data_IF_973002787715
#
_entry.id   IF_973002787715
#
_cell.length_a   1.000
_cell.length_b   1.000
_cell.length_c   1.000
_cell.angle_alpha   90.00
_cell.angle_beta   90.00
_cell.angle_gamma   90.00
#
_symmetry.space_group_name_H-M   'P 1'
#
loop_
_entity.id
_entity.type
_entity.pdbx_description
1 polymer ?
#
# COMPACT_ATOMS: atom_id res chain seq x y z
N UNK A 1 17.96 14.71 7.50
CA UNK A 1 19.45 15.61 6.84
C UNK A 1 19.88 14.43 6.19
N UNK A 2 20.07 14.94 4.89
CA UNK A 2 20.83 14.13 3.33
C UNK A 2 22.32 14.52 3.45
N UNK A 3 23.19 13.82 3.19
CA UNK A 3 24.30 13.85 2.44
C UNK A 3 24.51 14.54 1.11
N UNK A 4 25.82 15.01 0.67
CA UNK A 4 25.81 15.76 -1.14
C UNK A 4 25.10 14.36 -1.56
N UNK A 5 25.32 13.17 -1.83
CA UNK A 5 24.64 12.21 -2.75
C UNK A 5 23.42 12.50 -1.90
N UNK A 6 22.31 12.67 -1.50
CA UNK A 6 20.91 12.82 -1.35
C UNK A 6 20.78 11.67 -0.41
N UNK A 7 21.72 10.97 0.04
CA UNK A 7 21.36 9.85 1.32
C UNK A 7 21.39 10.41 2.60
N UNK A 8 20.49 9.79 3.63
CA UNK A 8 20.30 10.19 5.03
C UNK A 8 21.53 9.79 5.70
N UNK A 9 22.10 10.77 6.23
CA UNK A 9 23.00 10.60 7.63
C UNK A 9 22.83 10.18 8.71
N UNK A 10 22.92 8.52 8.99
CA UNK A 10 23.24 7.98 9.40
C UNK A 10 24.20 7.36 10.73
N UNK A 11 25.29 7.94 10.41
CA UNK A 11 26.80 7.41 11.22
C UNK A 11 26.67 9.17 12.26
N UNK A 12 25.83 9.98 12.20
CA UNK A 12 26.32 11.21 13.20
C UNK A 12 25.43 11.05 14.61
N UNK A 13 25.36 11.13 15.59
CA UNK A 13 24.58 10.94 16.95
C UNK A 13 24.43 12.07 16.58
N UNK A 14 24.69 13.70 16.55
CA UNK A 14 23.95 14.97 16.70
C UNK A 14 22.74 14.95 15.34
N UNK A 15 22.98 14.43 14.30
CA UNK A 15 22.08 14.43 13.28
C UNK A 15 21.01 13.46 13.80
N UNK A 16 21.13 11.95 14.38
CA UNK A 16 21.04 11.40 14.55
C UNK A 16 19.39 11.94 15.91
N UNK A 17 20.00 12.98 16.59
CA UNK A 17 19.08 13.52 17.63
C UNK A 17 18.69 14.66 16.65
N UNK A 18 18.68 15.45 16.31
CA UNK A 18 18.35 16.42 16.16
C UNK A 18 17.41 16.07 14.65
N UNK A 19 17.56 15.53 13.86
CA UNK A 19 16.58 14.89 12.58
C UNK A 19 15.35 13.91 13.16
N UNK A 20 13.87 14.24 13.32
CA UNK A 20 13.27 13.07 13.21
C UNK A 20 13.58 11.98 12.35
N UNK A 21 13.82 12.39 11.41
CA UNK A 21 13.83 11.33 10.05
C UNK A 21 14.79 10.45 10.29
N UNK A 22 16.26 10.96 10.09
CA UNK A 22 17.37 10.28 10.16
C UNK A 22 17.49 9.27 11.26
N UNK A 23 16.91 10.02 12.65
CA UNK A 23 16.55 9.04 13.90
C UNK A 23 15.85 7.83 13.31
N UNK A 24 14.74 8.03 13.32
CA UNK A 24 14.10 6.95 12.51
C UNK A 24 14.22 5.99 11.90
N UNK A 25 14.74 6.00 11.19
CA UNK A 25 15.61 5.20 9.78
C UNK A 25 16.80 4.54 10.69
N UNK A 26 17.53 5.21 11.21
CA UNK A 26 18.50 4.76 12.43
C UNK A 26 18.15 3.64 13.62
N UNK A 27 16.86 3.69 13.96
CA UNK A 27 16.14 3.06 14.92
C UNK A 27 15.81 1.73 14.42
N UNK A 28 15.08 1.99 13.35
CA UNK A 28 14.47 1.01 12.38
C UNK A 28 15.25 -0.32 12.39
N UNK A 29 16.47 0.24 11.24
CA UNK A 29 17.47 -0.36 11.23
C UNK A 29 18.07 -1.02 12.57
N UNK A 30 18.30 -0.20 13.31
CA UNK A 30 18.99 -1.04 14.71
C UNK A 30 18.10 -2.52 15.09
N UNK A 31 16.86 -2.07 15.21
CA UNK A 31 15.55 -2.94 15.47
C UNK A 31 15.60 -4.34 14.41
N UNK A 32 16.04 -4.02 13.56
CA UNK A 32 15.79 -5.01 12.49
C UNK A 32 17.25 -6.04 12.79
N UNK A 33 18.44 -5.34 12.75
CA UNK A 33 20.02 -6.06 12.92
C UNK A 33 19.82 -6.87 14.10
N UNK A 34 19.47 -6.39 15.26
CA UNK A 34 19.46 -6.92 16.44
C UNK A 34 18.13 -7.53 16.93
N UNK A 35 17.17 -7.41 16.20
CA UNK A 35 16.29 -8.77 16.74
C UNK A 35 15.60 -9.30 15.46
N UNK A 36 15.59 -10.59 15.82
CA UNK A 36 14.58 -11.72 14.98
C UNK A 36 13.43 -11.58 14.82
N UNK A 37 12.63 -10.49 15.25
CA UNK A 37 11.43 -10.51 15.33
C UNK A 37 11.13 -9.94 14.29
N UNK A 38 11.73 -8.62 14.20
CA UNK A 38 11.17 -7.74 13.02
C UNK A 38 11.62 -7.70 11.73
N UNK A 39 11.47 -8.44 10.31
CA UNK A 39 12.31 -7.84 9.30
C UNK A 39 12.13 -6.57 8.42
N UNK A 40 10.63 -5.94 9.20
CA UNK A 40 10.40 -4.88 7.96
C UNK A 40 9.92 -3.52 8.81
N UNK A 41 9.82 -2.61 8.73
CA UNK A 41 9.61 -1.21 9.45
C UNK A 41 9.26 -0.20 8.75
N UNK A 42 8.31 0.26 8.78
CA UNK A 42 7.98 1.84 8.63
C UNK A 42 8.68 2.78 9.59
N UNK A 43 9.48 3.33 9.10
CA UNK A 43 10.03 4.86 9.94
C UNK A 43 9.84 6.02 9.85
N UNK A 44 9.19 6.74 10.66
CA UNK A 44 8.26 7.54 10.68
C UNK A 44 8.87 9.07 11.09
N UNK A 45 9.17 9.75 10.77
CA UNK A 45 9.46 11.02 11.30
C UNK A 45 8.73 12.49 11.39
N UNK A 46 8.18 12.69 12.21
CA UNK A 46 7.42 14.03 12.32
C UNK A 46 8.48 15.20 12.45
N UNK A 47 8.16 16.23 11.62
CA UNK A 47 8.56 17.73 12.22
C UNK A 47 8.00 18.63 11.61
N UNK A 48 8.25 19.74 12.40
CA UNK A 48 7.46 21.05 12.23
C UNK A 48 7.68 21.93 13.38
N UNK A 49 6.89 23.18 13.03
CA UNK A 49 7.39 24.38 13.27
C UNK A 49 6.18 24.92 14.26
N UNK A 50 5.45 24.26 14.40
CA UNK A 50 4.07 24.26 15.03
C UNK A 50 2.76 24.97 14.07
N UNK A 51 3.25 25.73 12.94
CA UNK A 51 2.70 26.42 11.82
C UNK A 51 2.35 25.31 11.00
N UNK A 52 3.26 24.57 10.41
CA UNK A 52 3.41 23.52 9.28
C UNK A 52 4.06 21.99 10.37
N UNK A 53 3.42 20.72 9.84
CA UNK A 53 3.82 19.46 10.50
C UNK A 53 3.91 19.29 8.88
N UNK A 54 5.23 18.54 8.85
CA UNK A 54 5.46 17.11 7.92
C UNK A 54 5.65 15.70 8.33
N UNK A 55 5.30 14.96 8.13
CA UNK A 55 5.52 13.72 8.62
C UNK A 55 6.01 12.56 7.32
N UNK A 56 7.28 12.32 7.60
CA UNK A 56 7.81 11.28 6.56
C UNK A 56 7.93 9.70 6.65
N UNK A 57 7.66 9.27 5.73
CA UNK A 57 7.55 7.92 6.16
C UNK A 57 8.84 7.05 5.09
N UNK A 58 9.39 6.45 5.41
CA UNK A 58 10.37 5.65 5.31
C UNK A 58 10.41 4.19 5.52
N UNK A 59 10.86 3.25 4.36
CA UNK A 59 10.49 1.72 4.44
C UNK A 59 12.31 1.24 4.56
N UNK A 60 11.58 0.09 5.85
CA UNK A 60 13.36 -0.15 6.14
C UNK A 60 13.10 -1.71 6.26
N UNK A 61 14.19 -2.47 5.85
CA UNK A 61 14.43 -3.68 5.96
C UNK A 61 15.71 -4.18 6.10
N UNK A 62 16.26 -5.10 5.84
CA UNK A 62 17.44 -5.87 6.41
C UNK A 62 18.27 -5.41 4.97
N UNK A 63 18.34 -5.17 3.93
CA UNK A 63 19.36 -4.74 3.10
C UNK A 63 19.36 -2.95 3.06
N UNK A 64 18.33 -2.14 2.86
CA UNK A 64 18.32 -1.11 2.73
C UNK A 64 16.64 0.08 2.92
N UNK A 65 16.78 1.10 2.99
CA UNK A 65 15.82 1.83 3.16
C UNK A 65 15.25 2.95 2.09
N UNK A 66 14.19 2.92 2.28
CA UNK A 66 13.57 3.46 0.99
C UNK A 66 12.47 4.57 1.68
N UNK A 67 12.10 6.19 0.91
CA UNK A 67 11.63 7.18 1.15
C UNK A 67 10.36 6.99 0.26
N UNK A 68 9.30 6.65 0.87
CA UNK A 68 7.57 6.12 0.85
C UNK A 68 6.98 7.58 0.41
N UNK A 69 6.78 8.36 1.12
CA UNK A 69 6.15 9.89 1.07
C UNK A 69 5.99 10.22 2.38
N UNK A 70 5.56 11.64 1.83
CA UNK A 70 4.97 12.21 3.30
C UNK A 70 3.52 12.47 3.49
N UNK A 71 3.39 12.40 4.73
CA UNK A 71 1.60 12.11 4.72
C UNK A 71 1.14 13.07 5.64
N UNK A 72 -0.04 13.63 5.94
CA UNK A 72 -0.72 14.62 6.84
C UNK A 72 -1.16 14.23 8.13
N UNK A 73 -1.43 12.75 7.58
CA UNK A 73 -2.13 11.96 9.52
C UNK A 73 -1.19 10.20 9.49
N UNK A 74 -1.82 9.77 10.45
CA UNK A 74 -1.23 8.31 10.11
C UNK A 74 -1.73 7.31 9.84
N UNK A 75 -3.34 7.04 9.14
CA UNK A 75 -4.67 6.80 8.99
C UNK A 75 -3.72 5.14 7.89
N UNK A 76 -3.14 5.45 7.44
CA UNK A 76 -2.23 4.58 6.35
C UNK A 76 -1.50 3.73 7.10
N UNK A 77 -1.38 4.00 7.98
CA UNK A 77 -0.54 2.96 9.21
C UNK A 77 -1.04 2.53 10.12
N UNK A 78 -2.58 2.66 10.54
CA UNK A 78 -3.01 1.75 11.49
C UNK A 78 -3.53 0.39 10.70
N UNK A 79 -3.25 -0.57 11.53
CA UNK A 79 -3.30 -1.97 11.71
C UNK A 79 -4.06 -2.58 11.01
N UNK A 80 -5.52 -1.83 10.44
CA UNK A 80 -6.56 -2.27 9.35
C UNK A 80 -5.74 -1.90 8.40
N UNK A 81 -5.17 -0.75 7.90
CA UNK A 81 -4.87 -0.23 6.65
C UNK A 81 -3.20 -0.51 6.19
N UNK A 82 -2.67 -0.94 6.93
CA UNK A 82 -0.80 -0.82 6.93
C UNK A 82 -0.73 -1.90 6.19
N UNK A 83 -1.26 -3.21 5.44
CA UNK A 83 -0.75 -3.88 4.75
C UNK A 83 -0.83 -3.85 3.56
N UNK A 84 -2.27 -3.08 2.93
CA UNK A 84 -2.48 -2.51 1.92
C UNK A 84 -1.21 -1.12 1.68
N UNK A 85 -1.30 -0.28 2.65
CA UNK A 85 -0.45 0.82 2.09
C UNK A 85 1.23 0.06 1.71
N UNK A 86 1.26 -1.08 2.32
CA UNK A 86 2.64 -1.86 2.22
C UNK A 86 2.54 -2.16 0.81
N UNK A 87 1.25 -2.93 0.48
CA UNK A 87 1.65 -3.22 -0.87
C UNK A 87 1.01 -2.54 -2.16
N UNK A 88 0.53 -1.22 -1.91
CA UNK A 88 0.61 -0.39 -2.98
C UNK A 88 2.20 0.42 -2.70
N UNK A 89 2.69 0.81 -1.94
CA UNK A 89 3.50 1.88 -1.59
C UNK A 89 4.97 1.14 -1.64
N UNK A 90 5.13 0.28 -1.29
CA UNK A 90 6.39 -0.38 -1.34
C UNK A 90 6.20 -1.92 -2.45
N UNK A 91 5.84 -2.66 -2.71
CA UNK A 91 5.43 -3.50 -3.59
C UNK A 91 5.09 -3.19 -5.13
N UNK A 92 4.22 -1.52 -5.08
CA UNK A 92 4.09 -0.82 -6.38
C UNK A 92 2.69 -1.74 -6.62
N UNK A 93 1.73 -2.43 -5.95
CA UNK A 93 0.60 -3.03 -6.58
C UNK A 93 -0.68 -2.04 -6.38
N UNK A 94 -1.30 -2.07 -7.88
CA UNK A 94 -2.06 -1.27 -7.88
C UNK A 94 -3.12 -1.29 -7.00
N UNK A 95 -3.79 -0.13 -6.07
CA UNK A 95 -5.34 0.18 -4.85
C UNK A 95 -5.73 -0.97 -5.56
N UNK A 96 -6.85 -1.35 -4.27
CA UNK A 96 -7.28 -2.58 -3.75
C UNK A 96 -8.77 -2.31 -4.29
N UNK A 97 -9.05 -0.74 -4.57
CA UNK A 97 -10.37 -0.65 -5.53
C UNK A 97 -10.06 -1.04 -7.16
N UNK A 98 -8.95 -0.64 -7.74
CA UNK A 98 -8.11 -1.12 -8.91
C UNK A 98 -8.31 -2.69 -9.37
N UNK A 99 -7.78 -3.57 -8.16
CA UNK A 99 -7.52 -4.81 -8.44
C UNK A 99 -8.51 -5.12 -8.60
N UNK A 100 -9.57 -5.10 -7.40
CA UNK A 100 -11.22 -5.92 -7.46
C UNK A 100 -12.28 -5.12 -8.86
N UNK A 101 -11.59 -4.46 -9.14
CA UNK A 101 -12.25 -3.97 -10.65
C UNK A 101 -11.65 -4.75 -11.79
N UNK A 102 -10.30 -4.71 -12.11
CA UNK A 102 -10.08 -5.55 -13.06
C UNK A 102 -10.19 -6.94 -12.69
N UNK A 103 -10.47 -7.65 -11.41
CA UNK A 103 -11.23 -9.21 -11.41
C UNK A 103 -12.85 -9.20 -11.72
N UNK A 104 -13.33 -8.30 -11.18
CA UNK A 104 -14.73 -8.18 -11.65
C UNK A 104 -14.87 -7.71 -13.40
N UNK A 105 -14.26 -7.32 -14.21
CA UNK A 105 -13.89 -7.29 -15.93
C UNK A 105 -13.60 -8.58 -15.92
N UNK A 106 -13.00 -9.11 -15.55
CA UNK A 106 -12.30 -10.78 -16.36
C UNK A 106 -13.23 -11.67 -16.03
N UNK A 107 -14.13 -11.59 -14.55
CA UNK A 107 -15.09 -12.75 -14.55
C UNK A 107 -16.38 -12.07 -15.75
N UNK A 108 -16.45 -11.16 -16.01
CA UNK A 108 -17.69 -10.90 -16.52
C UNK A 108 -17.36 -11.12 -17.72
N UNK A 109 -16.21 -11.20 -18.33
CA UNK A 109 -15.41 -10.95 -19.72
C UNK A 109 -15.71 -12.57 -20.02
N UNK A 110 -14.90 -13.49 -19.20
CA UNK A 110 -15.45 -15.14 -18.77
C UNK A 110 -16.75 -15.32 -18.87
N UNK A 111 -17.64 -15.09 -17.92
CA UNK A 111 -19.13 -15.31 -18.10
C UNK A 111 -19.39 -15.03 -20.01
N UNK A 112 -19.44 -13.74 -20.42
CA UNK A 112 -19.51 -13.80 -21.84
C UNK A 112 -19.27 -14.57 -22.58
N UNK A 113 -18.41 -14.80 -22.52
CA UNK A 113 -17.61 -16.16 -23.64
C UNK A 113 -18.26 -17.40 -22.86
N UNK A 114 -18.62 -17.83 -22.19
CA UNK A 114 -19.39 -19.18 -21.76
C UNK A 114 -20.59 -19.49 -21.99
N UNK A 115 -21.22 -17.49 -21.81
CA UNK A 115 -22.85 -17.80 -22.23
C UNK A 115 -23.08 -17.85 -23.97
N UNK A 116 -21.92 -17.13 -25.00
CA UNK A 116 -20.93 -17.24 -26.31
C UNK A 116 -21.60 -18.70 -26.52
N UNK A 117 -20.43 -19.11 -25.78
CA UNK A 117 -19.99 -20.46 -26.30
C UNK A 117 -20.95 -22.29 -26.06
N UNK A 118 -21.84 -21.96 -24.92
CA UNK A 118 -22.66 -22.76 -24.09
C UNK A 118 -24.51 -22.48 -24.41
N UNK A 119 -24.45 -21.46 -24.03
CA UNK A 119 -25.99 -21.19 -24.14
C UNK A 119 -26.27 -20.34 -25.52
N UNK A 120 -25.38 -19.99 -26.61
CA UNK A 120 -25.99 -19.83 -27.60
C UNK A 120 -26.80 -18.10 -27.30
N UNK A 121 -26.47 -17.46 -26.78
CA UNK A 121 -26.97 -16.05 -26.08
C UNK A 121 -26.48 -15.28 -27.25
N UNK A 122 -27.21 -14.37 -27.52
CA UNK A 122 -26.63 -13.33 -28.48
C UNK A 122 -26.93 -11.87 -28.25
N UNK A 123 -26.77 -10.86 -28.21
CA UNK A 123 -27.18 -9.16 -28.00
C UNK A 123 -27.46 -8.75 -26.66
N UNK A 124 -29.09 -8.46 -26.69
CA UNK A 124 -29.65 -8.46 -25.20
C UNK A 124 -29.90 -9.15 -24.41
N UNK A 125 -30.12 -10.66 -24.94
CA UNK A 125 -30.18 -11.35 -23.99
C UNK A 125 -29.26 -11.82 -23.14
N UNK A 126 -28.10 -11.58 -23.39
CA UNK A 126 -26.74 -12.10 -23.04
C UNK A 126 -26.67 -11.05 -21.63
N UNK A 127 -26.92 -9.67 -21.80
CA UNK A 127 -26.53 -8.44 -21.44
C UNK A 127 -27.72 -8.84 -20.73
N UNK A 128 -28.79 -9.18 -20.33
CA UNK A 128 -29.95 -9.03 -19.42
C UNK A 128 -29.52 -10.11 -18.39
N UNK A 129 -29.09 -11.71 -18.79
CA UNK A 129 -28.30 -12.64 -18.63
C UNK A 129 -27.40 -12.13 -17.06
N UNK A 130 -26.37 -11.83 -18.09
CA UNK A 130 -25.55 -11.55 -17.41
C UNK A 130 -25.00 -9.99 -15.69
N UNK A 131 -25.92 -9.02 -16.25
CA UNK A 131 -26.93 -8.81 -15.54
C UNK A 131 -27.63 -9.19 -14.05
N UNK A 132 -28.72 -10.25 -14.25
CA UNK A 132 -28.80 -10.49 -13.52
C UNK A 132 -28.33 -11.57 -13.09
N UNK A 133 -27.12 -12.13 -13.06
CA UNK A 133 -26.30 -13.17 -12.35
C UNK A 133 -25.79 -12.26 -11.47
N UNK A 134 -24.72 -11.11 -12.02
CA UNK A 134 -23.88 -10.05 -10.91
C UNK A 134 -25.21 -9.53 -10.22
N UNK A 135 -26.32 -9.05 -10.40
CA UNK A 135 -27.23 -8.93 -9.30
C UNK A 135 -27.67 -9.56 -8.14
N UNK A 136 -27.89 -11.09 -8.62
CA UNK A 136 -27.70 -12.02 -7.50
C UNK A 136 -26.90 -12.52 -6.91
N UNK A 137 -25.06 -12.38 -7.46
CA UNK A 137 -24.45 -12.49 -6.69
C UNK A 137 -24.34 -11.21 -5.65
N UNK A 138 -24.51 -10.27 -5.75
CA UNK A 138 -24.35 -8.72 -4.60
C UNK A 138 -25.44 -9.31 -3.98
N UNK A 139 -26.32 -9.72 -4.28
CA UNK A 139 -27.20 -10.00 -3.06
C UNK A 139 -26.89 -11.14 -2.37
N UNK A 140 -26.13 -12.18 -2.48
CA UNK A 140 -25.83 -13.00 -1.81
C UNK A 140 -24.68 -12.56 -0.81
N UNK A 141 -23.72 -11.57 -1.28
CA UNK A 141 -22.64 -11.09 0.22
C UNK A 141 -23.48 -10.03 1.11
N UNK A 142 -24.69 -9.60 0.72
CA UNK A 142 -25.44 -8.75 1.83
C UNK A 142 -26.35 -10.22 2.89
N UNK A 143 -26.52 -11.35 2.83
CA UNK A 143 -26.91 -12.13 4.02
C UNK A 143 -25.96 -12.70 4.59
#
# INVERSE_FOLDING_TARGET
>A
MKSERGELILDSPEILKDYAVNGAVHYARHIIKHTNIVEKVFAVGASGDGHSNKISIHYVDSKSYKYISDINNLEDLKEENIEEFYRVSVLGELPKEERELIEVNKIAADLHEDLRNYGSLEGEKKASVVSAILLALENEEVI
#
